data_IF_226195537394
#
_entry.id   IF_226195537394
#
_cell.length_a   1.000
_cell.length_b   1.000
_cell.length_c   1.000
_cell.angle_alpha   90.00
_cell.angle_beta   90.00
_cell.angle_gamma   90.00
#
_symmetry.space_group_name_H-M   'P 1'
#
loop_
_entity.id
_entity.type
_entity.pdbx_description
1 polymer ?
#
# COMPACT_ATOMS: atom_id res chain seq x y z
N UNK A 1 -32.08 -32.05 -8.78
CA UNK A 1 -31.22 -31.90 -8.53
C UNK A 1 -30.32 -30.55 -9.32
N UNK A 2 -30.22 -29.30 -8.38
CA UNK A 2 -30.13 -28.38 -9.04
C UNK A 2 -28.55 -28.12 -9.48
N UNK A 3 -28.62 -27.35 -10.87
CA UNK A 3 -27.50 -27.27 -11.20
C UNK A 3 -26.44 -26.03 -10.78
N UNK A 4 -27.12 -25.66 -9.77
CA UNK A 4 -25.91 -24.37 -8.49
C UNK A 4 -25.23 -25.34 -7.92
N UNK A 5 -25.53 -27.02 -7.83
CA UNK A 5 -24.64 -27.53 -6.84
C UNK A 5 -23.40 -28.38 -7.49
N UNK A 6 -23.50 -27.90 -8.88
CA UNK A 6 -22.70 -28.81 -9.48
C UNK A 6 -21.31 -27.27 -9.65
N UNK A 7 -21.71 -26.40 -9.77
CA UNK A 7 -20.55 -25.17 -9.84
C UNK A 7 -19.50 -24.98 -8.37
N UNK A 8 -20.58 -25.42 -7.36
CA UNK A 8 -20.13 -25.78 -5.86
C UNK A 8 -18.82 -26.30 -6.10
N UNK A 9 -18.34 -27.31 -6.80
CA UNK A 9 -17.53 -27.80 -6.19
C UNK A 9 -16.27 -27.92 -7.17
N UNK A 10 -16.14 -26.60 -8.11
CA UNK A 10 -14.61 -25.98 -8.54
C UNK A 10 -14.26 -24.86 -8.01
N UNK A 11 -14.45 -24.42 -7.00
CA UNK A 11 -14.19 -22.99 -6.35
C UNK A 11 -14.47 -23.09 -4.96
N UNK A 12 -13.07 -23.55 -4.58
CA UNK A 12 -12.72 -23.37 -3.23
C UNK A 12 -12.89 -21.90 -3.05
N UNK A 13 -14.27 -21.43 -2.44
CA UNK A 13 -13.80 -19.81 -2.16
C UNK A 13 -13.62 -19.64 -1.08
N UNK A 14 -12.42 -19.35 -0.63
CA UNK A 14 -11.53 -19.27 0.42
C UNK A 14 -12.36 -17.78 1.42
N UNK A 15 -12.98 -18.30 2.72
CA UNK A 15 -13.70 -16.97 3.37
C UNK A 15 -12.45 -16.39 4.04
N UNK A 16 -11.77 -15.14 3.61
CA UNK A 16 -11.14 -14.34 4.78
C UNK A 16 -12.09 -13.88 6.13
N UNK A 17 -12.76 -14.69 7.18
CA UNK A 17 -13.41 -14.06 7.84
C UNK A 17 -12.35 -13.45 9.21
N UNK A 18 -12.40 -12.26 9.06
CA UNK A 18 -11.56 -11.33 10.15
C UNK A 18 -12.82 -11.03 11.10
N UNK A 19 -13.13 -11.08 12.57
CA UNK A 19 -13.93 -11.04 13.35
C UNK A 19 -14.06 -9.77 13.58
N UNK A 20 -15.36 -8.78 13.23
CA UNK A 20 -15.87 -8.40 13.33
C UNK A 20 -16.19 -7.70 15.59
N UNK A 21 -15.34 -6.79 15.82
CA UNK A 21 -16.01 -6.50 17.37
C UNK A 21 -16.72 -5.33 16.99
N UNK A 22 -17.69 -4.94 17.81
CA UNK A 22 -17.96 -3.69 17.96
C UNK A 22 -18.34 -4.05 19.32
N UNK A 23 -17.92 -3.23 20.84
CA UNK A 23 -18.40 -2.14 21.05
C UNK A 23 -17.92 -1.80 22.42
N UNK A 24 -18.08 -0.58 22.84
CA UNK A 24 -17.64 -0.33 24.14
C UNK A 24 -16.55 0.34 24.79
N UNK A 25 -16.63 1.73 25.06
CA UNK A 25 -15.59 2.93 25.31
C UNK A 25 -15.51 3.08 27.06
N UNK A 26 -14.22 2.81 27.50
CA UNK A 26 -14.32 3.31 28.93
C UNK A 26 -12.63 3.47 29.44
N UNK A 27 -12.28 5.01 30.16
CA UNK A 27 -11.03 4.95 30.11
C UNK A 27 -10.54 4.22 31.43
N UNK A 28 -9.19 3.63 31.89
CA UNK A 28 -8.43 4.12 32.67
C UNK A 28 -6.93 3.75 32.31
N UNK A 29 -5.73 5.19 32.52
CA UNK A 29 -4.33 4.92 32.46
C UNK A 29 -4.71 4.79 34.00
N UNK A 30 -3.39 3.53 34.22
CA UNK A 30 -3.00 3.20 35.39
C UNK A 30 -1.58 2.89 34.84
N UNK A 31 -0.51 3.40 35.39
CA UNK A 31 0.88 3.38 34.92
C UNK A 31 1.53 2.82 36.18
N UNK A 32 2.35 1.49 36.28
CA UNK A 32 2.74 1.16 37.78
C UNK A 32 3.87 0.08 36.95
N UNK A 33 5.12 0.52 36.33
CA UNK A 33 6.67 0.85 37.14
C UNK A 33 6.57 -1.07 37.63
N UNK A 34 7.84 -1.69 36.64
CA UNK A 34 8.44 -2.79 37.02
C UNK A 34 9.50 -2.50 38.03
N UNK A 35 9.91 -3.54 39.02
CA UNK A 35 11.54 -3.40 38.89
C UNK A 35 11.39 -5.08 38.03
N UNK A 36 12.79 -4.71 37.38
CA UNK A 36 13.16 -5.90 36.63
C UNK A 36 14.79 -6.12 37.23
N UNK A 37 15.06 -7.88 37.63
CA UNK A 37 16.10 -8.08 38.02
C UNK A 37 17.24 -8.14 37.11
N UNK A 38 18.38 -7.95 37.50
CA UNK A 38 20.02 -7.70 36.63
C UNK A 38 20.58 -9.36 36.46
N UNK A 39 20.00 -9.61 35.09
CA UNK A 39 20.52 -10.71 34.76
C UNK A 39 21.48 -10.16 34.22
N UNK A 40 22.78 -11.29 33.98
CA UNK A 40 23.97 -10.62 33.84
C UNK A 40 24.58 -10.46 31.76
N UNK A 41 25.12 -9.75 31.63
CA UNK A 41 25.21 -9.16 30.14
C UNK A 41 25.75 -10.59 29.69
N UNK A 42 25.32 -11.33 29.25
CA UNK A 42 25.88 -11.86 27.42
C UNK A 42 26.63 -11.35 26.34
N UNK A 43 27.53 -11.57 26.00
CA UNK A 43 28.24 -10.45 25.04
C UNK A 43 27.69 -10.48 23.62
N UNK A 44 27.11 -9.71 23.60
CA UNK A 44 26.28 -8.67 22.36
C UNK A 44 27.66 -9.32 21.03
N UNK A 45 27.17 -10.39 20.84
CA UNK A 45 27.68 -10.83 19.29
C UNK A 45 26.87 -9.71 18.67
N UNK A 46 27.43 -8.68 18.25
CA UNK A 46 27.43 -7.71 16.78
C UNK A 46 27.09 -8.68 15.43
N UNK A 47 25.59 -8.81 15.38
CA UNK A 47 25.15 -9.31 14.22
C UNK A 47 24.98 -8.39 13.37
N UNK A 48 25.99 -7.98 12.47
CA UNK A 48 26.18 -7.22 11.11
C UNK A 48 24.80 -7.40 10.39
N UNK A 49 24.27 -6.30 10.79
CA UNK A 49 22.92 -6.20 10.08
C UNK A 49 23.68 -6.00 8.75
N UNK A 50 22.71 -7.29 8.20
CA UNK A 50 22.49 -7.32 6.75
C UNK A 50 21.73 -6.12 6.50
N UNK A 51 22.20 -5.09 5.26
CA UNK A 51 21.51 -4.05 5.07
C UNK A 51 20.51 -4.23 4.11
N UNK A 52 18.77 -4.66 4.58
CA UNK A 52 18.01 -4.66 3.75
C UNK A 52 17.93 -4.27 2.11
N UNK A 53 17.65 -4.56 1.15
CA UNK A 53 17.77 -4.09 0.11
C UNK A 53 17.21 -2.95 -0.59
N UNK A 54 17.15 -1.82 -0.44
CA UNK A 54 16.10 -0.68 -1.19
C UNK A 54 15.08 -1.20 -1.82
N UNK A 55 13.94 -0.54 -1.75
CA UNK A 55 12.77 -0.89 -2.52
C UNK A 55 13.27 0.28 -4.01
N UNK A 56 13.44 0.12 -5.39
CA UNK A 56 13.50 0.64 -6.46
C UNK A 56 12.62 1.17 -7.36
N UNK A 57 11.05 0.42 -6.66
CA UNK A 57 10.27 0.92 -7.13
C UNK A 57 9.26 2.41 -7.18
N UNK A 58 9.77 2.94 -6.39
CA UNK A 58 9.13 4.66 -5.78
C UNK A 58 9.87 5.28 -7.32
N UNK A 59 11.06 4.84 -7.26
CA UNK A 59 11.99 5.85 -7.89
C UNK A 59 12.18 5.70 -9.23
N UNK A 60 12.13 4.05 -9.70
CA UNK A 60 11.44 4.43 -11.36
C UNK A 60 9.90 4.74 -11.32
N UNK A 61 9.24 4.34 -10.29
CA UNK A 61 7.97 5.52 -10.97
C UNK A 61 7.97 6.74 -11.24
N UNK A 62 8.75 7.26 -10.08
CA UNK A 62 8.96 9.09 -10.00
C UNK A 62 9.83 9.21 -11.35
N UNK A 63 10.71 8.65 -11.65
CA UNK A 63 11.49 8.85 -13.28
C UNK A 63 10.17 8.27 -14.09
N UNK A 64 9.27 7.38 -14.29
CA UNK A 64 8.33 7.43 -15.11
C UNK A 64 7.29 7.93 -15.31
N UNK A 65 6.83 9.00 -13.95
CA UNK A 65 5.50 9.92 -13.87
C UNK A 65 6.29 11.05 -14.24
N UNK A 66 7.52 11.70 -14.22
CA UNK A 66 7.98 12.74 -14.60
C UNK A 66 8.98 12.29 -15.94
N UNK A 67 8.67 11.69 -16.84
CA UNK A 67 9.23 11.27 -18.03
C UNK A 67 8.59 12.37 -18.97
N UNK A 68 8.62 12.49 -20.33
CA UNK A 68 8.20 13.48 -21.73
C UNK A 68 7.08 12.91 -21.90
N UNK A 69 6.48 11.46 -21.73
CA UNK A 69 5.36 11.35 -22.15
C UNK A 69 4.37 11.02 -21.10
N UNK A 70 4.78 10.69 -19.54
CA UNK A 70 3.60 10.90 -18.93
C UNK A 70 3.39 11.98 -17.94
N UNK A 71 4.56 12.49 -18.08
CA UNK A 71 4.43 14.14 -16.84
C UNK A 71 3.04 15.02 -17.85
N UNK A 72 2.93 15.27 -19.05
CA UNK A 72 1.49 15.76 -19.35
C UNK A 72 0.21 15.07 -18.72
N UNK A 73 0.06 13.77 -18.54
CA UNK A 73 -0.80 13.19 -17.92
C UNK A 73 -0.81 13.45 -16.49
N UNK A 74 0.25 13.39 -15.65
CA UNK A 74 0.59 13.58 -14.43
C UNK A 74 0.02 15.06 -13.90
N UNK A 75 0.53 15.97 -14.85
CA UNK A 75 0.00 17.54 -14.50
C UNK A 75 -1.30 17.89 -15.05
N UNK A 76 -2.24 16.97 -15.67
CA UNK A 76 -3.54 16.46 -15.89
C UNK A 76 -4.19 15.69 -14.59
N UNK A 77 -3.95 15.37 -13.98
CA UNK A 77 -3.86 14.57 -12.52
C UNK A 77 -3.92 15.10 -11.62
N UNK A 78 -2.73 16.08 -11.88
CA UNK A 78 -2.74 17.04 -10.28
C UNK A 78 -3.57 17.85 -10.79
N UNK A 79 -3.97 18.82 -11.71
CA UNK A 79 -4.70 19.73 -11.98
C UNK A 79 -6.55 19.39 -11.50
N UNK A 80 -6.76 18.04 -12.01
CA UNK A 80 -7.95 17.69 -11.59
C UNK A 80 -7.62 17.50 -9.94
N UNK A 81 -6.89 16.93 -9.13
CA UNK A 81 -7.00 16.92 -7.86
C UNK A 81 -6.69 18.28 -7.11
N UNK A 82 -6.70 18.76 -7.56
CA UNK A 82 -6.47 20.78 -6.93
C UNK A 82 -7.92 20.95 -7.05
N UNK A 83 -8.84 21.26 -8.13
CA UNK A 83 -10.04 21.54 -8.49
C UNK A 83 -10.75 20.73 -7.66
N UNK A 84 -11.02 19.82 -7.54
CA UNK A 84 -11.71 18.58 -7.15
C UNK A 84 -11.75 18.55 -5.68
N UNK A 85 -10.40 18.91 -4.80
CA UNK A 85 -10.03 19.18 -3.45
C UNK A 85 -10.24 20.72 -2.70
N UNK A 86 -10.04 21.39 -4.20
CA UNK A 86 -10.99 23.07 -3.74
C UNK A 86 -12.18 22.93 -3.68
N UNK A 87 -13.17 21.95 -4.07
CA UNK A 87 -14.42 22.30 -4.36
C UNK A 87 -15.22 22.70 -5.26
N UNK A 88 -14.18 22.80 -6.54
CA UNK A 88 -14.47 23.50 -7.50
C UNK A 88 -14.69 22.36 -8.29
N UNK A 89 -15.18 21.17 -8.54
CA UNK A 89 -15.51 20.04 -9.22
C UNK A 89 -16.87 20.20 -9.23
N UNK A 90 -17.42 18.80 -9.77
CA UNK A 90 -18.60 18.79 -9.72
C UNK A 90 -19.22 17.76 -8.69
N UNK A 91 -20.35 17.45 -8.49
CA UNK A 91 -20.78 17.19 -7.63
C UNK A 91 -20.61 14.94 -7.68
N UNK A 92 -20.08 14.66 -7.24
CA UNK A 92 -19.40 13.30 -7.67
C UNK A 92 -18.18 12.84 -8.49
N UNK A 93 -17.37 14.07 -8.81
CA UNK A 93 -16.41 14.53 -9.66
C UNK A 93 -15.33 13.81 -9.07
N UNK A 94 -14.41 12.43 -9.77
CA UNK A 94 -13.33 11.78 -9.16
C UNK A 94 -12.33 12.30 -10.23
N UNK A 95 -11.37 11.79 -10.13
CA UNK A 95 -10.08 12.19 -11.05
C UNK A 95 -9.18 10.85 -11.33
N UNK A 96 -10.04 9.79 -11.28
CA UNK A 96 -9.64 8.36 -12.08
C UNK A 96 -9.76 8.63 -13.37
N UNK A 97 -10.32 9.47 -14.07
CA UNK A 97 -9.82 9.60 -16.20
C UNK A 97 -8.50 9.36 -16.22
N UNK A 98 -8.26 10.67 -15.66
CA UNK A 98 -6.47 11.39 -15.86
C UNK A 98 -5.82 10.42 -14.78
N UNK A 99 -5.68 9.65 -14.24
CA UNK A 99 -5.07 8.72 -13.47
C UNK A 99 -3.71 8.15 -14.34
N UNK A 100 -2.78 8.62 -14.06
CA UNK A 100 -1.62 8.04 -15.35
C UNK A 100 -1.00 7.49 -15.26
N UNK A 101 -1.66 6.27 -14.35
CA UNK A 101 -1.44 4.71 -13.57
C UNK A 101 -0.87 3.97 -15.39
N UNK A 102 -1.41 3.52 -16.33
CA UNK A 102 -0.95 2.91 -17.17
C UNK A 102 -0.01 3.86 -17.86
N UNK A 103 0.30 5.20 -18.34
CA UNK A 103 1.64 5.35 -18.86
C UNK A 103 2.30 4.97 -17.78
N UNK A 104 2.82 5.08 -16.32
CA UNK A 104 4.21 5.13 -15.66
C UNK A 104 4.08 3.49 -15.71
N UNK A 105 3.16 2.58 -15.17
CA UNK A 105 3.28 1.31 -15.34
C UNK A 105 4.10 0.71 -16.49
N UNK A 106 3.40 0.76 -17.65
CA UNK A 106 3.97 0.52 -18.78
C UNK A 106 5.50 0.95 -18.82
N UNK A 107 5.77 2.51 -18.35
CA UNK A 107 6.97 2.36 -18.35
C UNK A 107 8.11 1.73 -17.34
N UNK A 108 7.90 1.77 -15.92
CA UNK A 108 8.11 1.38 -14.91
C UNK A 108 8.24 -0.11 -14.68
N UNK A 109 7.16 -0.88 -15.18
CA UNK A 109 7.40 -2.84 -14.95
C UNK A 109 8.73 -3.15 -15.97
N UNK A 110 9.27 -2.79 -17.13
CA UNK A 110 10.38 -3.08 -17.85
C UNK A 110 11.81 -2.75 -16.91
N UNK A 111 11.75 -1.70 -16.30
CA UNK A 111 12.77 -1.16 -15.97
C UNK A 111 12.66 -1.71 -14.00
N UNK A 112 11.76 -1.91 -13.24
CA UNK A 112 11.30 -2.97 -12.20
C UNK A 112 11.95 -4.22 -12.25
N UNK A 113 11.34 -4.81 -13.37
CA UNK A 113 11.47 -6.37 -13.31
C UNK A 113 12.91 -6.64 -13.37
N UNK A 114 13.84 -5.92 -14.42
CA UNK A 114 15.10 -6.02 -14.56
C UNK A 114 16.09 -5.68 -13.43
N UNK A 115 15.38 -5.28 -12.35
CA UNK A 115 16.24 -4.84 -11.09
C UNK A 115 16.34 -5.64 -9.82
N UNK A 116 14.52 -6.64 -10.12
CA UNK A 116 14.36 -7.82 -8.76
C UNK A 116 15.20 -8.93 -9.51
N UNK A 117 15.51 -9.79 -8.38
CA UNK A 117 16.58 -11.10 -8.25
C UNK A 117 15.48 -11.96 -7.98
#
# INVERSE_FOLDING_TARGET
MSLSSYFSSFLNVLHADAPEEQEEKNESVQQEEEPLEPEPAEPEQAEEEEEEPEDLHPVIRDECKNSSKCAPLARHFEHCQEKVSAGEGYKGEDCVEELMMHCVDACAAPKLFSKLK
#
